data_IF_791001849494
#
_entry.id   IF_791001849494
#
_cell.length_a   1.000
_cell.length_b   1.000
_cell.length_c   1.000
_cell.angle_alpha   90.00
_cell.angle_beta   90.00
_cell.angle_gamma   90.00
#
_symmetry.space_group_name_H-M   'P 1'
#
loop_
_entity.id
_entity.type
_entity.pdbx_description
1 polymer ?
#
# COMPACT_ATOMS: atom_id res chain seq x y z
N UNK A 1 -12.97 8.21 -18.23
CA UNK A 1 -12.38 8.34 -17.18
C UNK A 1 -12.71 7.78 -15.93
N UNK A 2 -11.85 6.70 -15.34
CA UNK A 2 -11.44 5.04 -15.47
C UNK A 2 -12.11 5.61 -13.91
N UNK A 3 -13.39 5.64 -13.53
CA UNK A 3 -14.42 5.60 -12.07
C UNK A 3 -14.21 4.60 -11.24
N UNK A 4 -13.19 4.76 -10.43
CA UNK A 4 -12.46 3.13 -9.42
C UNK A 4 -14.27 3.28 -8.40
N UNK A 5 -14.81 1.88 -8.84
CA UNK A 5 -16.43 1.82 -7.95
C UNK A 5 -16.32 2.40 -6.36
N UNK A 6 -17.35 3.45 -5.99
CA UNK A 6 -17.11 3.43 -4.68
C UNK A 6 -17.21 2.31 -3.92
N UNK A 7 -17.83 1.53 -4.37
CA UNK A 7 -17.89 0.17 -3.08
C UNK A 7 -16.79 0.31 -3.04
N UNK A 8 -15.95 -0.25 -3.95
CA UNK A 8 -14.52 -0.92 -3.64
C UNK A 8 -13.61 0.25 -2.99
N UNK A 9 -13.88 1.98 -2.99
CA UNK A 9 -13.14 2.78 -2.27
C UNK A 9 -14.03 2.47 -0.53
N UNK A 10 -15.06 2.00 -0.30
CA UNK A 10 -15.48 1.85 1.01
C UNK A 10 -15.02 0.76 1.53
N UNK A 11 -15.29 -0.36 0.87
CA UNK A 11 -14.20 -1.67 1.14
C UNK A 11 -12.96 -1.58 1.65
N UNK A 12 -12.17 -1.01 0.71
CA UNK A 12 -11.07 -0.47 1.45
C UNK A 12 -10.99 0.51 2.06
N UNK A 13 -11.55 1.70 2.95
CA UNK A 13 -11.78 2.14 4.08
C UNK A 13 -11.91 1.58 5.09
N UNK A 14 -12.93 0.66 4.97
CA UNK A 14 -13.70 -0.03 6.04
C UNK A 14 -12.07 -1.02 6.90
N UNK A 15 -11.45 -1.78 5.79
CA UNK A 15 -10.71 -3.05 6.06
C UNK A 15 -9.40 -2.10 6.30
N UNK A 16 -8.98 -1.67 5.59
CA UNK A 16 -7.56 -0.65 6.07
C UNK A 16 -7.78 0.24 6.98
N UNK A 17 -8.95 1.23 7.17
CA UNK A 17 -9.12 2.08 8.42
C UNK A 17 -9.31 1.68 9.52
N UNK A 18 -9.83 -0.07 10.12
CA UNK A 18 -9.75 -1.12 10.89
C UNK A 18 -8.04 -1.18 11.10
N UNK A 19 -7.09 -1.60 10.18
CA UNK A 19 -5.46 -1.98 10.34
C UNK A 19 -4.78 -0.92 10.71
N UNK A 20 -5.19 0.43 9.90
CA UNK A 20 -4.12 1.49 10.32
C UNK A 20 -5.34 2.94 10.36
N UNK A 21 -4.89 3.31 11.31
CA UNK A 21 -5.58 4.80 11.45
C UNK A 21 -5.03 5.82 10.91
N UNK A 22 -3.89 5.79 10.64
CA UNK A 22 -3.21 6.89 9.67
C UNK A 22 -2.45 5.84 8.53
N UNK A 23 -2.40 7.19 6.84
CA UNK A 23 -3.16 7.74 6.69
C UNK A 23 -4.41 8.08 6.85
N UNK A 24 -5.32 9.70 5.98
CA UNK A 24 -6.49 9.17 5.67
C UNK A 24 -6.99 8.47 4.68
N UNK A 25 -7.54 7.64 4.45
CA UNK A 25 -8.03 6.90 3.55
C UNK A 25 -9.53 7.73 3.06
N UNK A 26 -9.12 8.79 2.22
CA UNK A 26 -10.25 9.53 1.31
C UNK A 26 -10.18 9.14 -0.24
N UNK A 27 -11.65 9.24 -1.01
CA UNK A 27 -11.84 8.66 -2.11
C UNK A 27 -10.47 9.05 -3.11
N UNK A 28 -10.59 10.76 -2.86
CA UNK A 28 -9.52 11.39 -3.65
C UNK A 28 -8.24 10.18 -3.51
N UNK A 29 -7.49 10.06 -2.70
CA UNK A 29 -6.47 9.47 -2.41
C UNK A 29 -6.34 7.95 -2.77
N UNK A 30 -7.51 7.53 -2.34
CA UNK A 30 -7.93 5.52 -2.99
C UNK A 30 -8.25 5.71 -4.75
N UNK A 31 -8.82 7.16 -5.15
CA UNK A 31 -8.83 7.17 -7.02
C UNK A 31 -7.55 6.89 -7.46
N UNK A 32 -6.80 7.90 -7.30
CA UNK A 32 -5.22 8.43 -7.43
C UNK A 32 -4.35 8.14 -6.66
N UNK A 33 -4.00 7.34 -5.80
CA UNK A 33 -2.64 6.94 -5.22
C UNK A 33 -1.66 7.74 -5.57
N UNK A 34 -1.03 8.77 -4.35
CA UNK A 34 0.43 9.08 -5.05
C UNK A 34 1.55 7.86 -4.12
N UNK A 35 2.34 7.54 -4.92
CA UNK A 35 3.63 6.53 -4.38
C UNK A 35 3.38 6.93 -2.85
N UNK A 36 4.11 8.29 -2.86
CA UNK A 36 4.03 8.31 -0.73
C UNK A 36 2.93 8.02 -0.22
N UNK A 37 1.82 7.97 -0.42
CA UNK A 37 0.68 7.08 0.27
C UNK A 37 0.56 6.03 0.13
N UNK A 38 0.94 4.92 -0.80
CA UNK A 38 0.71 3.73 -0.98
C UNK A 38 2.50 3.34 0.19
N UNK A 39 3.64 3.63 0.17
CA UNK A 39 4.46 3.43 0.97
C UNK A 39 4.25 3.56 2.68
N UNK A 40 3.48 5.10 2.84
CA UNK A 40 2.89 4.88 4.35
C UNK A 40 1.72 3.86 4.88
N UNK A 41 0.73 3.42 3.92
CA UNK A 41 0.11 2.56 4.16
C UNK A 41 0.99 1.17 4.47
N UNK A 42 1.80 0.98 2.97
CA UNK A 42 2.82 -0.21 3.95
C UNK A 42 3.34 -0.33 4.94
N UNK A 43 3.90 1.03 5.41
CA UNK A 43 4.47 0.85 7.00
C UNK A 43 3.92 0.69 8.24
N UNK A 44 2.59 1.71 8.10
CA UNK A 44 1.91 1.33 9.04
C UNK A 44 1.11 0.05 9.22
N UNK A 45 0.88 -0.94 8.04
CA UNK A 45 0.68 -2.17 7.85
C UNK A 45 1.58 -2.97 8.56
N UNK A 46 2.43 -2.67 8.16
CA UNK A 46 3.83 -3.49 8.32
C UNK A 46 4.06 -3.31 9.78
N UNK A 47 3.66 -1.99 10.63
CA UNK A 47 4.09 -1.46 11.87
C UNK A 47 2.70 -2.11 12.83
N UNK A 48 1.68 -2.24 12.15
CA UNK A 48 0.34 -2.64 12.96
C UNK A 48 -0.33 -4.01 13.33
N UNK A 49 -0.26 -4.76 11.76
CA UNK A 49 -0.27 -6.39 11.80
C UNK A 49 1.06 -7.10 11.83
N UNK A 50 2.33 -6.56 11.71
CA UNK A 50 3.39 -6.96 11.22
C UNK A 50 3.66 -7.98 10.15
N UNK A 51 2.50 -7.86 9.26
CA UNK A 51 3.07 -8.51 7.87
C UNK A 51 4.32 -7.24 6.80
N UNK A 52 4.57 -8.10 6.02
CA UNK A 52 5.90 -7.35 4.90
C UNK A 52 7.28 -7.27 6.25
N UNK A 53 6.71 -7.65 7.33
CA UNK A 53 8.53 -7.13 8.53
C UNK A 53 9.34 -8.63 7.60
N UNK A 54 10.65 -7.41 7.06
CA UNK A 54 11.65 -8.38 6.60
C UNK A 54 11.28 -8.75 5.17
N UNK A 55 10.15 -8.42 4.56
CA UNK A 55 9.64 -8.75 2.71
C UNK A 55 10.62 -7.65 2.34
N UNK A 56 10.91 -6.53 2.75
CA UNK A 56 11.20 -5.30 2.06
C UNK A 56 12.83 -4.83 2.97
N UNK A 57 13.94 -5.14 1.91
CA UNK A 57 15.40 -5.10 2.45
C UNK A 57 15.18 -3.37 3.18
N UNK A 58 15.89 -2.93 3.73
CA UNK A 58 16.20 -1.71 4.22
C UNK A 58 16.33 -0.82 3.50
N UNK A 59 16.83 -1.23 2.34
CA UNK A 59 16.96 0.02 1.11
C UNK A 59 15.54 0.11 0.66
N UNK A 60 14.96 -0.98 0.53
CA UNK A 60 13.10 -0.24 0.01
C UNK A 60 12.30 -0.27 0.92
N UNK A 61 12.70 -0.57 2.43
CA UNK A 61 11.87 0.17 3.57
C UNK A 61 11.96 1.37 3.61
N UNK A 62 12.66 2.38 2.81
CA UNK A 62 12.80 3.89 2.90
C UNK A 62 11.98 4.44 1.49
N UNK A 63 11.17 5.09 1.53
CA UNK A 63 10.89 5.92 0.49
C UNK A 63 11.72 7.20 -0.02
N UNK A 64 12.84 7.69 0.25
CA UNK A 64 13.37 8.01 0.35
C UNK A 64 14.63 7.53 -0.69
N UNK A 65 14.90 5.91 -1.03
CA UNK A 65 15.60 5.06 -1.49
C UNK A 65 14.74 5.05 -3.19
N UNK A 66 13.60 5.08 -2.96
CA UNK A 66 12.97 4.63 -3.96
C UNK A 66 12.41 6.07 -5.11
N UNK A 67 13.05 6.65 -5.31
CA UNK A 67 13.50 8.16 -6.43
C UNK A 67 13.39 7.59 -8.19
N UNK A 68 13.73 6.35 -8.33
CA UNK A 68 13.69 5.66 -9.64
C UNK A 68 12.44 5.37 -10.05
N UNK A 69 12.16 5.63 -11.50
CA UNK A 69 10.62 4.97 -12.00
C UNK A 69 10.64 3.52 -12.05
N UNK A 70 11.57 2.88 -12.62
CA UNK A 70 11.54 1.35 -11.98
C UNK A 70 11.52 0.78 -10.65
N UNK A 71 12.30 1.38 -10.16
CA UNK A 71 12.23 0.89 -8.66
C UNK A 71 10.58 1.45 -7.66
N UNK A 72 9.85 2.33 -8.01
CA UNK A 72 8.63 2.61 -7.95
C UNK A 72 7.84 1.06 -8.26
N UNK A 73 7.61 1.29 -9.73
CA UNK A 73 7.30 -0.23 -10.23
C UNK A 73 7.32 -1.47 -9.34
N UNK A 74 8.93 -1.87 -9.40
CA UNK A 74 9.14 -2.98 -8.60
C UNK A 74 8.83 -2.65 -7.41
N UNK A 75 8.33 -1.92 -6.43
CA UNK A 75 7.79 -1.93 -5.20
C UNK A 75 6.36 -2.25 -4.99
N UNK A 76 5.86 -1.91 -5.78
CA UNK A 76 4.17 -2.12 -6.17
C UNK A 76 3.98 -3.57 -6.39
N UNK A 77 4.88 -4.05 -7.75
CA UNK A 77 4.64 -5.55 -8.44
C UNK A 77 4.72 -6.10 -6.70
N UNK A 78 5.71 -5.75 -5.59
CA UNK A 78 6.60 -6.54 -5.16
C UNK A 78 5.14 -6.81 -3.47
N UNK A 79 4.78 -6.01 -3.52
CA UNK A 79 3.94 -5.67 -2.42
C UNK A 79 2.19 -6.56 -3.34
N UNK A 80 2.01 -6.71 -4.53
CA UNK A 80 1.35 -7.00 -4.77
C UNK A 80 1.33 -8.62 -5.09
N UNK A 81 2.79 -8.99 -5.47
CA UNK A 81 3.19 -10.67 -5.23
C UNK A 81 2.65 -10.99 -3.73
N UNK A 82 3.30 -10.13 -3.13
CA UNK A 82 3.25 -10.66 -1.77
C UNK A 82 1.55 -11.29 -1.26
N UNK A 83 0.99 -10.15 -1.67
CA UNK A 83 -0.75 -9.92 -1.05
C UNK A 83 -1.32 -10.76 -1.75
N UNK A 84 -0.76 -11.39 -3.13
CA UNK A 84 -1.69 -12.22 -3.62
C UNK A 84 -1.08 -13.55 -3.28
N UNK A 85 -0.06 -13.90 -2.89
CA UNK A 85 0.57 -14.98 -1.59
C UNK A 85 -0.35 -15.15 -0.37
N UNK A 86 -0.46 -14.19 0.16
CA UNK A 86 -1.13 -14.20 1.28
C UNK A 86 -2.61 -14.22 1.31
N UNK A 87 -3.06 -14.02 0.30
CA UNK A 87 -4.55 -14.36 -0.19
C UNK A 87 -5.09 -15.80 -0.60
N UNK A 88 -3.65 -16.25 -1.33
CA UNK A 88 -3.99 -17.81 -1.97
C UNK A 88 -3.69 -18.98 -1.27
N UNK A 89 -3.43 -19.02 0.06
CA UNK A 89 -3.45 -19.75 1.17
C UNK A 89 -4.89 -20.02 2.17
#
# INVERSE_FOLDING_TARGET
MGDIDPNVIKKTQDLLGKLIKKPTLTDKLLSRPPFRFIHDICSSLTRSTGIMKGLFTANESNSECIKDKDAKRAYLKKVIDFVTVANNC
#
